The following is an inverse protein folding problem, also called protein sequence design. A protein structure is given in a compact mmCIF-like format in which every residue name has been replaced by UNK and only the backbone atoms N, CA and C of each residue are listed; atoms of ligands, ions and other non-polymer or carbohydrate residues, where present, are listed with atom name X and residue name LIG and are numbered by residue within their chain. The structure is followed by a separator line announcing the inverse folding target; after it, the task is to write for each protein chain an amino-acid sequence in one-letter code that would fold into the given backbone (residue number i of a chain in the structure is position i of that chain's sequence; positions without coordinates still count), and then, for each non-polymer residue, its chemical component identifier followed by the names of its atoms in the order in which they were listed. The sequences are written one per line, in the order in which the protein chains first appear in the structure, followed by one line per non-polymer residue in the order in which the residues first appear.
data_IF_099735133188
#
_entry.id   IF_099735133188
#
_cell.length_a   1.000
_cell.length_b   1.000
_cell.length_c   1.000
_cell.angle_alpha   90.00
_cell.angle_beta   90.00
_cell.angle_gamma   90.00
#
_symmetry.space_group_name_H-M   'P 1'
#
loop_
_entity.id
_entity.type
_entity.pdbx_description
1 polymer ?
#
# COMPACT_ATOMS: atom_id res chain seq x y z
N UNK A 1 -11.76 6.65 -11.06
CA UNK A 1 -12.60 5.85 -9.97
C UNK A 1 -11.76 6.27 -8.70
N UNK A 2 -12.38 6.78 -7.86
CA UNK A 2 -11.59 6.94 -7.04
C UNK A 2 -12.24 5.85 -6.12
N UNK A 3 -11.46 5.26 -5.77
CA UNK A 3 -11.30 3.93 -4.35
C UNK A 3 -11.17 4.50 -3.13
N UNK A 4 -12.09 4.91 -2.77
CA UNK A 4 -12.33 5.70 -1.08
C UNK A 4 -11.45 4.64 0.19
N UNK A 5 -10.27 4.91 1.13
CA UNK A 5 -9.91 4.21 1.92
C UNK A 5 -9.27 5.07 2.37
N UNK A 6 -8.78 4.54 3.69
CA UNK A 6 -7.76 5.13 4.60
C UNK A 6 -6.27 5.22 4.54
N UNK A 7 -5.73 6.50 4.53
CA UNK A 7 -4.01 5.85 4.34
C UNK A 7 -3.75 6.48 6.04
N UNK A 8 -3.14 5.37 6.45
CA UNK A 8 -2.78 5.42 7.97
C UNK A 8 -1.71 6.72 8.40
N UNK A 9 -2.28 7.55 9.37
CA UNK A 9 -0.75 8.53 10.05
C UNK A 9 0.37 7.62 10.55
N UNK A 10 1.48 7.87 9.85
CA UNK A 10 2.65 6.69 10.57
C UNK A 10 3.86 8.18 10.31
N UNK A 11 4.55 7.93 11.42
CA UNK A 11 6.00 8.79 11.11
C UNK A 11 6.74 7.99 9.69
N UNK A 12 7.05 8.50 9.11
CA UNK A 12 7.90 8.29 7.88
C UNK A 12 9.54 7.91 8.41
N UNK A 13 9.73 8.71 9.44
CA UNK A 13 11.52 8.31 10.07
C UNK A 13 12.05 7.03 10.18
N UNK A 14 10.16 6.22 10.61
CA UNK A 14 10.71 4.93 11.21
C UNK A 14 10.50 3.48 9.61
N UNK A 15 10.17 4.41 8.77
CA UNK A 15 9.54 3.37 7.26
C UNK A 15 11.14 2.88 6.59
N UNK A 16 11.22 1.95 6.62
CA UNK A 16 12.17 1.25 5.58
C UNK A 16 11.43 1.91 3.47
N UNK A 17 12.54 2.13 2.94
CA UNK A 17 12.75 2.00 1.67
C UNK A 17 11.13 1.76 1.05
N UNK A 18 11.05 0.55 1.00
CA UNK A 18 9.51 -0.23 0.65
C UNK A 18 8.59 0.13 1.05
N UNK A 19 8.37 0.22 2.73
CA UNK A 19 7.37 0.43 3.42
C UNK A 19 7.12 2.07 2.54
N UNK A 20 7.71 3.16 2.67
CA UNK A 20 7.80 4.14 2.67
C UNK A 20 7.21 4.47 0.84
N UNK A 21 7.20 3.60 0.02
CA UNK A 21 7.03 3.35 -1.61
C UNK A 21 6.07 3.30 -1.34
N UNK A 22 5.16 1.91 -0.39
CA UNK A 22 3.74 1.36 -0.51
C UNK A 22 2.82 3.03 -0.21
N UNK A 23 3.34 3.25 1.34
CA UNK A 23 3.12 4.95 1.44
C UNK A 23 2.74 6.08 0.56
N UNK A 24 4.13 6.09 -0.46
CA UNK A 24 3.61 7.07 -1.09
C UNK A 24 2.89 7.06 -2.34
N UNK A 25 3.24 5.88 -2.81
CA UNK A 25 2.23 5.26 -4.33
C UNK A 25 0.32 4.94 -3.44
N UNK A 26 0.40 4.64 -2.81
CA UNK A 26 -0.78 4.65 -2.31
C UNK A 26 -1.62 6.38 -2.16
N UNK A 27 -0.33 7.16 -1.88
CA UNK A 27 -1.05 8.73 -1.67
C UNK A 27 -1.22 9.45 -2.92
N UNK A 28 -0.62 8.89 -3.86
CA UNK A 28 -0.67 9.29 -5.49
C UNK A 28 -2.03 8.90 -5.91
N UNK A 29 -1.89 7.46 -5.26
CA UNK A 29 -3.32 7.12 -5.96
C UNK A 29 -4.84 7.66 -5.85
N UNK A 30 -4.76 8.24 -4.32
CA UNK A 30 -5.63 9.10 -3.17
C UNK A 30 -5.67 10.28 -3.96
N UNK A 31 -4.79 11.17 -4.10
CA UNK A 31 -4.80 12.62 -4.57
C UNK A 31 -4.39 12.22 -6.14
N UNK A 32 -4.49 11.81 -6.97
CA UNK A 32 -4.52 11.52 -8.33
C UNK A 32 -2.91 12.89 -8.50
N UNK A 33 -2.10 12.63 -7.70
CA UNK A 33 -0.87 13.50 -7.97
C UNK A 33 0.36 12.60 -7.40
N UNK A 34 1.29 13.22 -8.73
CA UNK A 34 2.32 12.26 -8.11
C UNK A 34 2.76 10.69 -9.03
N UNK A 35 1.31 10.65 -9.94
CA UNK A 35 1.68 9.29 -10.22
C UNK A 35 2.80 8.96 -11.16
N UNK A 36 3.30 9.74 -12.44
CA UNK A 36 3.94 9.91 -12.80
C UNK A 36 5.92 9.56 -12.85
N UNK A 37 6.19 10.39 -11.43
CA UNK A 37 7.32 10.41 -10.46
C UNK A 37 7.41 8.95 -10.12
N UNK A 38 6.14 8.31 -9.86
CA UNK A 38 6.23 6.86 -8.77
C UNK A 38 6.15 5.74 -9.78
N UNK A 39 6.02 5.99 -11.15
CA UNK A 39 5.94 4.94 -11.96
C UNK A 39 7.41 4.59 -12.51
N UNK A 40 8.34 5.46 -12.27
CA UNK A 40 9.39 5.37 -12.68
C UNK A 40 10.62 5.57 -11.34
N UNK A 41 10.27 5.50 -10.29
CA UNK A 41 10.92 5.35 -9.09
C UNK A 41 11.36 4.17 -9.32
N UNK A 42 12.63 3.43 -8.64
CA UNK A 42 12.94 2.36 -8.15
C UNK A 42 12.36 2.12 -6.83
N UNK A 43 11.20 1.12 -6.49
CA UNK A 43 10.81 0.66 -5.23
C UNK A 43 12.36 0.18 -4.27
N UNK A 44 13.44 -0.21 -5.11
CA UNK A 44 14.90 -0.60 -4.50
C UNK A 44 14.48 -2.10 -4.47
N UNK A 45 15.56 -2.22 -3.79
CA UNK A 45 16.17 -4.24 -3.47
C UNK A 45 14.92 -4.44 -2.77
N UNK A 46 14.69 -5.93 -3.12
CA UNK A 46 13.87 -6.54 -2.79
C UNK A 46 13.63 -6.63 -1.32
N UNK A 47 12.67 -6.10 -0.42
CA UNK A 47 12.66 -6.45 1.03
C UNK A 47 12.14 -7.97 1.12
N UNK A 48 12.58 -8.61 2.20
CA UNK A 48 12.33 -9.74 2.66
C UNK A 48 11.25 -10.07 2.87
N UNK A 49 10.21 -8.96 2.83
CA UNK A 49 8.95 -9.06 2.87
C UNK A 49 7.78 -9.19 1.47
N UNK A 50 8.07 -10.84 1.01
CA UNK A 50 7.51 -11.00 -0.14
C UNK A 50 6.05 -10.31 -0.98
N UNK A 51 4.92 -10.31 -0.17
CA UNK A 51 3.96 -9.91 0.16
C UNK A 51 4.28 -8.25 0.32
N UNK A 52 4.83 -7.62 0.97
CA UNK A 52 5.35 -5.94 0.30
C UNK A 52 4.87 -5.98 -1.08
N UNK A 53 6.35 -6.50 -1.75
CA UNK A 53 7.00 -6.78 -3.11
C UNK A 53 6.00 -6.87 -3.94
N UNK A 54 4.91 -8.40 -3.86
CA UNK A 54 3.82 -7.91 -4.61
C UNK A 54 3.01 -6.88 -4.78
N UNK A 55 2.59 -6.26 -3.62
CA UNK A 55 1.55 -5.33 -3.26
C UNK A 55 2.10 -4.02 -4.37
N UNK A 56 3.31 -3.85 -3.54
CA UNK A 56 4.33 -2.06 -4.86
C UNK A 56 4.47 -2.65 -6.09
N UNK A 57 4.15 -3.75 -6.32
CA UNK A 57 4.23 -4.05 -7.99
C UNK A 57 3.06 -3.97 -8.67
N UNK A 58 2.07 -4.49 -8.25
CA UNK A 58 0.43 -4.46 -8.68
C UNK A 58 0.11 -3.12 -8.52
N UNK A 59 0.27 -2.14 -7.73
CA UNK A 59 -0.29 -0.90 -7.49
C UNK A 59 0.62 -0.23 -8.55
N UNK A 60 1.71 -0.68 -8.52
CA UNK A 60 2.84 0.33 -10.03
C UNK A 60 2.37 -0.10 -11.41
N UNK A 61 1.82 -1.42 -11.57
CA UNK A 61 1.10 -1.86 -12.76
C UNK A 61 -0.25 -1.22 -12.50
N UNK A 62 -0.98 -1.19 -11.59
CA UNK A 62 -2.32 -0.32 -12.11
C UNK A 62 -1.95 1.24 -12.63
N UNK A 63 -0.85 1.45 -12.13
CA UNK A 63 -0.71 3.00 -12.17
C UNK A 63 -0.06 3.13 -14.02
N UNK A 64 0.58 2.07 -14.47
CA UNK A 64 0.86 2.28 -15.85
C UNK A 64 -0.57 1.93 -16.90
N UNK A 65 -1.27 1.29 -16.37
CA UNK A 65 -2.41 1.00 -17.06
C UNK A 65 -3.46 1.93 -17.70
N UNK A 66 -3.51 2.30 -18.81
CA UNK A 66 -4.97 3.21 -18.73
C UNK A 66 -6.30 2.73 -19.10
N UNK A 67 -6.50 1.36 -18.54
CA UNK A 67 -7.75 0.43 -18.88
C UNK A 67 -7.30 -0.71 -17.48
N UNK A 68 -7.35 -0.19 -16.34
CA UNK A 68 -6.72 -1.88 -15.86
C UNK A 68 -7.76 -3.03 -16.03
N UNK A 69 -7.84 -4.23 -15.80
CA UNK A 69 -8.90 -5.24 -16.05
C UNK A 69 -9.55 -5.34 -14.66
N UNK A 70 -10.59 -5.87 -14.80
CA UNK A 70 -11.68 -5.84 -13.51
C UNK A 70 -11.24 -6.17 -12.09
N UNK A 71 -9.97 -7.46 -12.44
CA UNK A 71 -9.76 -8.19 -11.55
C UNK A 71 -8.21 -7.92 -11.27
N UNK A 72 -7.25 -6.53 -11.71
CA UNK A 72 -6.63 -5.85 -11.20
C UNK A 72 -7.10 -4.88 -10.45
N UNK A 73 -7.87 -3.95 -10.67
CA UNK A 73 -9.09 -3.44 -9.86
C UNK A 73 -9.40 -4.39 -8.35
N UNK A 74 -9.97 -5.08 -8.62
CA UNK A 74 -10.25 -5.77 -6.96
C UNK A 74 -8.75 -5.89 -6.16
N UNK A 75 -8.10 -6.56 -6.79
CA UNK A 75 -6.81 -6.61 -6.17
C UNK A 75 -5.89 -5.47 -5.52
N UNK A 76 -6.30 -4.28 -6.03
CA UNK A 76 -6.20 -2.90 -6.04
C UNK A 76 -6.73 -2.60 -5.09
N UNK A 77 -7.77 -3.03 -4.73
CA UNK A 77 -8.92 -2.70 -3.77
C UNK A 77 -8.20 -3.21 -2.79
N UNK A 78 -8.16 -4.52 -2.66
CA UNK A 78 -7.66 -5.14 -1.37
C UNK A 78 -6.59 -4.70 -0.74
N UNK A 79 -5.34 -4.63 -1.51
CA UNK A 79 -3.97 -4.26 -0.95
C UNK A 79 -4.48 -2.91 -0.44
N UNK A 80 -5.34 -1.58 -0.74
CA UNK A 80 -5.33 -0.25 -0.20
C UNK A 80 -6.32 -0.49 0.86
N UNK A 81 -7.32 -1.34 0.77
CA UNK A 81 -8.31 -0.91 1.81
C UNK A 81 -7.77 -2.01 2.90
N UNK A 82 -7.61 -3.34 2.94
CA UNK A 82 -7.06 -4.23 3.87
C UNK A 82 -5.85 -4.67 4.07
N UNK A 83 -5.52 -4.86 3.03
CA UNK A 83 -3.34 -5.42 3.06
C UNK A 83 -3.01 -4.19 4.22
N UNK A 84 -2.57 -3.08 3.02
CA UNK A 84 -2.16 -1.79 3.79
C UNK A 84 -2.27 -0.82 5.01
N UNK A 85 -3.80 -0.94 5.66
CA UNK A 85 -3.70 -0.55 6.99
C UNK A 85 -3.27 -1.64 7.73
N UNK A 86 -3.71 -2.69 7.79
CA UNK A 86 -3.61 -4.41 8.90
C UNK A 86 -1.98 -4.42 8.92
N UNK A 87 -1.17 -4.16 7.46
CA UNK A 87 0.58 -4.03 7.56
C UNK A 87 0.49 -3.17 8.68
N UNK A 88 0.68 -2.32 7.84
CA UNK A 88 1.44 -0.50 8.95
C UNK A 88 0.56 -1.05 10.04
N UNK A 89 -0.49 -1.19 10.58
CA UNK A 89 -1.03 -1.23 12.38
C UNK A 89 -0.42 -2.37 12.67
N UNK A 90 -0.24 -3.86 12.45
CA UNK A 90 0.84 -4.76 12.47
C UNK A 90 2.29 -3.93 13.19
N UNK A 91 3.04 -3.31 12.17
CA UNK A 91 4.26 -2.85 12.05
C UNK A 91 4.65 -1.78 13.49
N UNK A 92 3.27 -0.75 13.38
CA UNK A 92 3.46 0.49 14.44
C UNK A 92 2.98 -0.38 15.62
N UNK A 93 2.30 -1.08 15.52
CA UNK A 93 2.08 -1.57 17.18
C UNK A 93 3.13 -2.30 17.57
N UNK A 94 3.18 -1.77 19.04
CA UNK A 94 4.76 -2.31 19.91
C UNK A 94 4.67 -3.21 20.12
N UNK A 95 3.08 -4.22 20.41
CA UNK A 95 3.00 -5.38 21.23
C UNK A 95 2.08 -6.31 20.31
N UNK A 96 2.95 -7.73 19.90
CA UNK A 96 2.00 -8.62 18.89
C UNK A 96 1.08 -8.80 19.22
N UNK A 97 0.48 -8.92 20.65
CA UNK A 97 -1.15 -9.38 21.17
C UNK A 97 -2.20 -8.53 20.29
N UNK A 98 -1.93 -7.39 20.04
CA UNK A 98 -3.11 -6.53 19.55
C UNK A 98 -3.22 -6.89 17.87
N UNK A 99 -2.92 -8.04 17.17
CA UNK A 99 -3.23 -8.36 16.10
C UNK A 99 -4.49 -9.05 16.00
N UNK A 100 -5.30 -9.53 16.73
CA UNK A 100 -6.40 -10.19 16.37
C UNK A 100 -7.38 -9.18 16.22
N UNK A 101 -7.35 -8.03 17.21
CA UNK A 101 -8.04 -6.46 16.97
C UNK A 101 -8.04 -5.99 15.90
N UNK A 102 -7.01 -5.64 14.90
CA UNK A 102 -7.49 -5.88 14.30
C UNK A 102 -7.68 -5.72 12.54
N UNK A 103 -8.31 -7.38 12.93
CA UNK A 103 -8.51 -8.25 11.68
C UNK A 103 -10.00 -7.69 11.83
N UNK A 104 -10.22 -7.63 13.08
CA UNK A 104 -12.11 -7.74 13.31
C UNK A 104 -12.39 -5.95 13.00
N UNK A 105 -11.48 -4.87 13.07
CA UNK A 105 -12.32 -3.60 12.52
C UNK A 105 -12.02 -3.42 11.54
N UNK A 106 -12.24 -4.41 10.16
CA UNK A 106 -11.71 -4.26 8.98
C UNK A 106 -13.22 -4.53 8.56
N UNK A 107 -14.18 -4.36 9.14
CA UNK A 107 -15.59 -5.29 8.34
C UNK A 107 -16.49 -3.82 8.76
#
# INVERSE_FOLDING_TARGET
MGIDYQIPAIDRSILSKHKQYLLDISMAMKSGIGKEDLTVRDPGLLSHSRWLTTANRTLRLYLSEESPTPELQEIVVFILKSYMPIWFSIKTSKYFTEGPKLVNKSV
#
